data_IF_948428996703
#
_entry.id   IF_948428996703
#
_cell.length_a   1.000
_cell.length_b   1.000
_cell.length_c   1.000
_cell.angle_alpha   90.00
_cell.angle_beta   90.00
_cell.angle_gamma   90.00
#
_symmetry.space_group_name_H-M   'P 1'
#
loop_
_entity.id
_entity.type
_entity.pdbx_description
1 polymer ?
#
# COMPACT_ATOMS: atom_id res chain seq x y z
N UNK A 1 -53.30 22.72 -50.88
CA UNK A 1 -53.57 23.87 -51.02
C UNK A 1 -53.65 24.40 -49.79
N UNK A 2 -53.20 25.50 -49.88
CA UNK A 2 -52.86 26.23 -48.68
C UNK A 2 -51.70 25.96 -47.54
N UNK A 3 -51.00 26.78 -47.30
CA UNK A 3 -50.37 28.10 -47.83
C UNK A 3 -48.93 28.39 -47.20
N UNK A 4 -47.81 28.29 -47.95
CA UNK A 4 -46.97 28.99 -47.83
C UNK A 4 -46.23 30.10 -46.62
N UNK A 5 -45.42 29.84 -45.65
CA UNK A 5 -45.64 31.26 -44.75
C UNK A 5 -44.27 31.37 -45.39
N UNK A 6 -44.34 32.94 -46.02
CA UNK A 6 -43.16 34.14 -46.28
C UNK A 6 -42.42 34.19 -45.42
N UNK A 7 -41.19 33.47 -45.47
CA UNK A 7 -40.09 34.49 -44.29
C UNK A 7 -39.52 35.34 -45.02
N UNK A 8 -40.11 36.92 -44.26
CA UNK A 8 -39.22 37.86 -44.76
C UNK A 8 -37.84 37.83 -44.18
N UNK A 9 -36.85 38.43 -45.08
CA UNK A 9 -35.35 38.48 -44.19
C UNK A 9 -35.00 39.54 -43.58
N UNK A 10 -35.52 38.99 -41.71
CA UNK A 10 -34.78 40.55 -41.51
C UNK A 10 -33.62 40.96 -41.52
N UNK A 11 -33.30 41.80 -41.92
CA UNK A 11 -31.73 42.44 -42.34
C UNK A 11 -31.12 43.05 -41.07
N UNK A 12 -30.93 42.06 -39.87
CA UNK A 12 -30.28 42.45 -39.08
C UNK A 12 -28.89 42.99 -39.21
N UNK A 13 -28.70 44.40 -39.06
CA UNK A 13 -27.69 45.04 -38.74
C UNK A 13 -26.46 44.43 -38.20
N UNK A 14 -25.32 44.42 -38.35
CA UNK A 14 -24.27 43.89 -37.72
C UNK A 14 -24.91 44.18 -36.39
N UNK A 15 -24.22 43.22 -35.51
CA UNK A 15 -24.31 43.44 -33.39
C UNK A 15 -23.70 45.09 -33.54
N UNK A 16 -23.80 45.68 -32.31
CA UNK A 16 -22.82 46.98 -32.14
C UNK A 16 -21.46 46.12 -31.47
N UNK A 17 -20.77 46.36 -31.95
CA UNK A 17 -19.34 45.75 -30.86
C UNK A 17 -19.28 46.03 -29.88
N UNK A 18 -19.47 45.23 -28.78
CA UNK A 18 -19.04 45.21 -27.35
C UNK A 18 -17.90 46.03 -26.71
N UNK A 19 -18.28 47.08 -25.97
CA UNK A 19 -17.54 48.13 -25.27
C UNK A 19 -15.92 47.84 -25.12
N UNK A 20 -15.95 46.56 -25.28
CA UNK A 20 -14.47 45.44 -24.64
C UNK A 20 -13.67 45.51 -26.25
N UNK A 21 -14.52 45.27 -27.12
CA UNK A 21 -13.87 45.48 -29.07
C UNK A 21 -13.64 47.00 -29.55
N UNK A 22 -14.63 47.37 -28.82
CA UNK A 22 -14.21 49.74 -29.34
C UNK A 22 -12.97 49.34 -28.62
N UNK A 23 -12.57 49.10 -27.37
CA UNK A 23 -11.44 49.70 -26.23
C UNK A 23 -10.10 49.03 -27.08
N UNK A 24 -10.13 47.87 -27.53
CA UNK A 24 -9.42 47.11 -28.28
C UNK A 24 -9.34 47.52 -29.39
N UNK A 25 -10.04 47.91 -30.54
CA UNK A 25 -9.72 48.71 -31.59
C UNK A 25 -9.21 50.11 -31.08
N UNK A 26 -9.69 50.48 -30.14
CA UNK A 26 -8.77 52.26 -29.87
C UNK A 26 -7.13 51.98 -29.85
N UNK A 27 -7.20 50.98 -28.94
CA UNK A 27 -5.57 50.30 -28.61
C UNK A 27 -4.54 50.10 -29.72
N UNK A 28 -5.47 49.54 -30.76
CA UNK A 28 -4.68 48.72 -32.19
C UNK A 28 -4.32 50.68 -32.86
N UNK A 29 -5.58 51.01 -33.13
CA UNK A 29 -4.99 52.39 -33.85
C UNK A 29 -4.32 53.15 -33.17
N UNK A 30 -3.90 53.17 -31.84
CA UNK A 30 -3.16 53.94 -30.91
C UNK A 30 -1.64 53.46 -31.20
N UNK A 31 -1.50 52.06 -31.20
CA UNK A 31 -0.31 51.64 -31.70
C UNK A 31 0.35 51.82 -33.24
N UNK A 32 -0.70 51.57 -34.40
CA UNK A 32 -0.05 52.27 -34.99
C UNK A 32 0.37 53.63 -35.53
N UNK A 33 -0.61 54.87 -34.61
CA UNK A 33 -0.10 55.52 -35.48
C UNK A 33 1.33 55.98 -34.54
N UNK A 34 2.21 54.97 -33.53
CA UNK A 34 3.24 55.00 -32.76
C UNK A 34 4.42 54.56 -33.65
N UNK A 35 3.81 53.45 -34.61
CA UNK A 35 4.87 53.13 -35.54
C UNK A 35 4.92 53.58 -36.68
N UNK A 36 3.74 54.75 -37.45
CA UNK A 36 3.91 55.15 -37.95
C UNK A 36 4.65 56.66 -37.71
N UNK A 37 4.84 56.98 -36.57
CA UNK A 37 5.83 58.14 -35.94
C UNK A 37 7.27 57.65 -36.05
N UNK A 38 7.55 56.23 -36.02
CA UNK A 38 8.56 55.78 -36.11
C UNK A 38 9.44 55.28 -37.56
N UNK A 39 8.85 55.95 -38.29
CA UNK A 39 8.60 56.19 -39.93
C UNK A 39 8.00 55.02 -40.52
N UNK A 40 7.04 54.14 -40.42
CA UNK A 40 6.68 53.44 -40.67
C UNK A 40 5.20 53.34 -41.55
N UNK A 41 5.65 53.10 -43.19
CA UNK A 41 4.27 53.33 -43.65
C UNK A 41 2.83 52.72 -43.24
N UNK A 42 2.12 53.40 -43.51
CA UNK A 42 0.55 53.08 -42.32
C UNK A 42 0.26 51.60 -43.04
N UNK A 43 0.15 51.41 -44.16
CA UNK A 43 -0.09 49.99 -44.46
C UNK A 43 0.79 48.85 -43.49
N UNK A 44 2.02 48.84 -43.79
CA UNK A 44 3.05 48.25 -43.00
C UNK A 44 2.35 48.31 -41.29
N UNK A 45 2.10 49.21 -40.33
CA UNK A 45 2.15 49.66 -39.19
C UNK A 45 0.85 48.74 -38.90
N UNK A 46 0.17 48.52 -39.54
CA UNK A 46 -1.40 48.15 -39.50
C UNK A 46 -1.48 46.55 -39.77
N UNK A 47 -0.36 46.18 -40.96
CA UNK A 47 -0.38 44.77 -40.82
C UNK A 47 0.30 44.13 -40.07
N UNK A 48 1.34 44.61 -39.41
CA UNK A 48 2.24 44.49 -38.44
C UNK A 48 1.73 44.32 -37.09
N UNK A 49 0.52 45.31 -36.53
CA UNK A 49 -0.03 45.54 -35.17
C UNK A 49 -1.51 44.70 -35.56
N UNK A 50 -2.10 44.57 -36.46
CA UNK A 50 -3.03 43.01 -36.85
C UNK A 50 -2.69 41.56 -36.91
N UNK A 51 -1.33 41.64 -37.24
CA UNK A 51 -0.60 39.98 -37.01
C UNK A 51 -0.18 39.82 -35.67
N UNK A 52 0.18 40.79 -34.66
CA UNK A 52 0.69 40.45 -33.22
C UNK A 52 -0.47 40.41 -32.72
N UNK A 53 -1.60 41.08 -33.00
CA UNK A 53 -2.88 40.93 -32.34
C UNK A 53 -3.72 39.47 -32.58
N UNK A 54 -3.39 39.18 -33.58
CA UNK A 54 -3.65 37.63 -34.24
C UNK A 54 -2.84 36.79 -33.03
N UNK A 55 -1.57 36.96 -33.29
CA UNK A 55 -0.91 35.86 -32.98
C UNK A 55 -1.13 35.83 -31.48
N UNK A 56 -1.05 37.29 -30.39
CA UNK A 56 -1.73 37.24 -29.13
C UNK A 56 -2.87 36.50 -28.90
N UNK A 57 -3.71 36.59 -29.34
CA UNK A 57 -5.08 35.97 -29.53
C UNK A 57 -5.20 34.75 -29.78
N UNK A 58 -4.12 34.32 -30.23
CA UNK A 58 -4.34 32.47 -30.50
C UNK A 58 -3.39 32.22 -29.62
N UNK A 59 -2.35 32.54 -28.91
CA UNK A 59 -1.69 32.09 -27.92
C UNK A 59 -2.44 32.19 -26.71
N UNK A 60 -3.02 33.54 -26.10
CA UNK A 60 -4.01 33.35 -25.66
C UNK A 60 -5.39 32.39 -25.15
N UNK A 61 -5.70 32.13 -26.46
CA UNK A 61 -6.89 31.24 -26.35
C UNK A 61 -6.49 29.37 -26.29
N UNK A 62 -4.98 29.04 -26.64
CA UNK A 62 -4.32 28.10 -26.44
C UNK A 62 -3.88 28.11 -24.97
N UNK A 63 -3.33 28.68 -24.41
CA UNK A 63 -2.94 29.00 -22.92
C UNK A 63 -4.15 28.79 -22.28
N UNK A 64 -5.05 29.59 -22.13
CA UNK A 64 -6.34 29.34 -21.81
C UNK A 64 -6.74 27.85 -21.57
N UNK A 65 -6.95 26.97 -22.94
CA UNK A 65 -6.96 25.74 -23.08
C UNK A 65 -5.98 24.72 -22.19
N UNK A 66 -4.62 25.05 -21.54
CA UNK A 66 -3.85 24.62 -21.26
C UNK A 66 -3.99 24.72 -19.45
N UNK A 67 -5.07 26.17 -19.10
CA UNK A 67 -5.23 26.33 -17.71
C UNK A 67 -6.28 25.45 -17.28
N UNK A 68 -5.80 24.36 -16.83
CA UNK A 68 -6.84 23.82 -15.51
C UNK A 68 -7.31 24.38 -15.18
N UNK A 69 -8.79 24.67 -14.91
CA UNK A 69 -10.06 25.30 -15.06
C UNK A 69 -9.87 24.95 -13.30
N UNK A 70 -10.86 26.11 -12.47
CA UNK A 70 -10.64 26.14 -11.15
C UNK A 70 -11.66 25.22 -10.44
N UNK A 71 -12.19 24.93 -11.59
CA UNK A 71 -13.56 23.57 -10.98
C UNK A 71 -12.72 22.10 -11.38
N UNK A 72 -12.02 22.18 -12.59
CA UNK A 72 -11.48 20.57 -12.51
C UNK A 72 -10.39 20.42 -11.54
N UNK A 73 -9.43 21.49 -10.77
CA UNK A 73 -8.30 21.39 -9.80
C UNK A 73 -9.17 21.24 -8.69
N UNK A 74 -10.57 21.85 -8.25
CA UNK A 74 -10.82 21.30 -7.64
C UNK A 74 -11.74 19.99 -7.11
N UNK A 75 -12.35 19.72 -8.40
CA UNK A 75 -12.71 18.08 -8.60
C UNK A 75 -11.80 17.03 -8.24
N UNK A 76 -10.12 17.11 -8.90
CA UNK A 76 -8.83 16.70 -8.59
C UNK A 76 -8.90 16.62 -7.18
N UNK A 77 -8.64 17.98 -6.54
CA UNK A 77 -8.78 17.67 -4.91
C UNK A 77 -9.49 16.61 -4.18
N UNK A 78 -10.74 16.93 -4.61
CA UNK A 78 -11.87 16.64 -4.13
C UNK A 78 -11.55 14.71 -4.30
N UNK A 79 -11.30 14.32 -5.22
CA UNK A 79 -10.99 13.00 -5.49
C UNK A 79 -9.91 12.46 -5.13
N UNK A 80 -8.47 13.17 -5.12
CA UNK A 80 -7.54 13.23 -3.86
C UNK A 80 -7.57 12.64 -2.65
N UNK A 81 -8.84 13.72 -2.07
CA UNK A 81 -8.88 13.62 -0.38
C UNK A 81 -9.67 12.53 -0.38
N UNK A 82 -10.71 12.13 -1.28
CA UNK A 82 -11.44 10.91 -1.27
C UNK A 82 -10.80 9.95 -0.91
N UNK A 83 -9.92 9.71 -1.82
CA UNK A 83 -9.12 8.32 -2.27
C UNK A 83 -7.45 8.15 -0.67
N UNK A 84 -7.21 9.37 -0.27
CA UNK A 84 -6.71 9.62 1.09
C UNK A 84 -7.56 9.06 2.17
N UNK A 85 -8.45 9.37 1.98
CA UNK A 85 -9.81 9.32 2.94
C UNK A 85 -9.76 7.96 3.69
N UNK A 86 -10.28 7.04 1.93
CA UNK A 86 -10.32 5.97 2.04
C UNK A 86 -8.80 5.09 2.44
N UNK A 87 -8.16 5.14 1.72
CA UNK A 87 -6.82 4.84 2.29
C UNK A 87 -6.39 4.72 3.46
N UNK A 88 -6.56 6.00 4.89
CA UNK A 88 -6.47 6.15 6.15
C UNK A 88 -7.70 4.81 6.86
N UNK A 89 -8.99 4.76 6.20
CA UNK A 89 -9.61 3.52 6.73
C UNK A 89 -9.31 2.79 6.64
N UNK A 90 -8.94 2.52 5.56
CA UNK A 90 -8.05 0.76 4.95
C UNK A 90 -7.27 0.66 6.34
N UNK A 91 -6.17 1.26 6.32
CA UNK A 91 -4.79 1.86 7.41
C UNK A 91 -5.31 1.26 8.40
N UNK A 92 -6.47 1.88 9.35
CA UNK A 92 -7.06 1.68 10.55
C UNK A 92 -8.01 0.36 10.77
N UNK A 93 -8.49 0.14 9.76
CA UNK A 93 -9.20 -1.30 9.63
C UNK A 93 -7.71 -2.73 9.70
N UNK A 94 -7.01 -2.10 9.36
CA UNK A 94 -5.80 -3.52 9.35
C UNK A 94 -5.22 -3.31 10.35
N UNK A 95 -5.07 -2.12 11.04
CA UNK A 95 -4.28 -1.91 12.52
C UNK A 95 -4.98 -2.81 13.68
N UNK A 96 -6.81 -2.14 13.44
CA UNK A 96 -7.48 -2.16 14.72
C UNK A 96 -8.06 -4.19 14.70
N UNK A 97 -8.45 -4.58 13.04
CA UNK A 97 -8.30 -6.06 13.14
C UNK A 97 -7.11 -6.52 13.05
N UNK A 98 -6.91 -6.70 11.43
CA UNK A 98 -6.11 -7.94 10.61
C UNK A 98 -4.68 -8.12 11.81
N UNK A 99 -3.97 -6.71 11.98
CA UNK A 99 -3.08 -6.97 12.82
C UNK A 99 -2.51 -7.71 14.14
N UNK A 100 -3.94 -6.93 14.97
CA UNK A 100 -4.07 -7.42 15.94
C UNK A 100 -4.49 -8.79 16.11
N UNK A 101 -5.25 -9.38 15.29
CA UNK A 101 -5.39 -10.58 15.30
C UNK A 101 -4.41 -11.49 15.18
N UNK A 102 -3.45 -11.47 14.05
CA UNK A 102 -2.10 -12.01 13.78
C UNK A 102 -1.09 -11.72 14.93
N UNK A 103 -0.97 -10.64 15.66
CA UNK A 103 -0.15 -10.99 16.80
C UNK A 103 -0.67 -11.73 17.67
N UNK A 104 -1.92 -12.01 18.21
CA UNK A 104 -2.57 -12.22 19.08
C UNK A 104 -2.44 -13.95 18.83
N UNK A 105 -2.42 -14.07 17.27
CA UNK A 105 -2.27 -15.47 17.03
C UNK A 105 -1.06 -16.22 17.23
N UNK A 106 -0.10 -15.48 16.86
CA UNK A 106 1.28 -15.49 16.75
C UNK A 106 1.73 -15.79 18.40
N UNK A 107 1.64 -15.02 19.00
CA UNK A 107 1.64 -15.13 20.62
C UNK A 107 1.28 -16.33 21.68
N UNK A 108 0.12 -16.76 20.69
CA UNK A 108 -0.75 -17.78 21.41
C UNK A 108 0.37 -18.95 20.69
N UNK A 109 0.69 -19.35 19.34
CA UNK A 109 1.45 -20.17 18.86
C UNK A 109 2.30 -20.59 19.30
N UNK A 110 3.48 -19.11 19.75
CA UNK A 110 4.60 -19.37 20.60
C UNK A 110 4.62 -19.91 22.07
N UNK A 111 3.03 -19.50 22.91
CA UNK A 111 2.93 -20.03 24.05
C UNK A 111 2.77 -21.20 24.00
N UNK A 112 1.98 -22.00 23.69
CA UNK A 112 1.96 -23.23 23.18
C UNK A 112 2.71 -24.08 22.77
N UNK A 113 3.83 -23.97 21.78
CA UNK A 113 5.04 -24.51 21.32
C UNK A 113 6.16 -24.27 22.11
N UNK A 114 5.90 -23.78 23.21
CA UNK A 114 6.53 -23.12 25.03
C UNK A 114 6.84 -24.65 25.41
N UNK A 115 4.88 -24.36 26.15
CA UNK A 115 4.45 -25.69 26.40
C UNK A 115 4.62 -27.33 26.12
N UNK A 116 4.34 -27.24 24.70
CA UNK A 116 4.67 -28.59 24.41
C UNK A 116 6.13 -29.03 24.24
N UNK A 117 7.49 -28.08 24.66
CA UNK A 117 8.35 -28.29 24.41
C UNK A 117 8.99 -28.31 25.93
N UNK A 118 8.13 -27.61 27.01
CA UNK A 118 8.89 -27.49 28.34
C UNK A 118 7.87 -29.98 29.07
N UNK A 119 6.76 -29.35 28.17
CA UNK A 119 5.99 -31.33 28.36
C UNK A 119 6.88 -32.01 27.39
N UNK A 120 7.31 -32.39 26.74
CA UNK A 120 7.87 -33.27 26.25
C UNK A 120 9.81 -33.38 27.29
N UNK A 121 10.12 -32.48 26.93
CA UNK A 121 11.42 -32.60 28.04
C UNK A 121 10.98 -32.86 29.25
N UNK A 122 10.08 -32.67 29.84
CA UNK A 122 9.89 -33.25 31.62
C UNK A 122 9.14 -35.25 31.35
N UNK A 123 8.65 -35.09 30.09
CA UNK A 123 8.28 -36.60 29.89
C UNK A 123 9.68 -37.51 29.40
N UNK A 124 10.63 -36.61 28.87
CA UNK A 124 11.50 -37.69 28.61
C UNK A 124 12.49 -37.62 29.53
N UNK A 125 12.82 -36.87 30.41
CA UNK A 125 13.82 -36.64 31.71
C UNK A 125 13.22 -37.96 32.64
N UNK A 126 11.59 -37.66 33.09
CA UNK A 126 11.23 -39.36 33.56
C UNK A 126 11.44 -40.22 33.43
N UNK A 127 10.61 -40.24 31.62
CA UNK A 127 11.36 -42.24 30.96
C UNK A 127 13.09 -42.22 31.87
N UNK A 128 13.84 -41.35 31.55
CA UNK A 128 15.20 -41.68 31.49
C UNK A 128 15.54 -42.35 33.08
N UNK A 129 14.94 -41.16 34.08
CA UNK A 129 15.00 -41.40 35.54
C UNK A 129 14.44 -43.09 35.62
N UNK A 130 13.09 -43.16 35.18
CA UNK A 130 12.49 -44.60 35.26
C UNK A 130 13.50 -45.82 35.11
N UNK A 131 13.61 -45.86 33.38
CA UNK A 131 14.70 -46.84 32.96
C UNK A 131 15.82 -46.56 34.03
N UNK A 132 17.06 -46.02 33.83
CA UNK A 132 17.81 -45.89 34.94
C UNK A 132 17.74 -46.74 36.18
N UNK A 133 16.34 -46.18 36.78
CA UNK A 133 16.20 -47.35 38.00
C UNK A 133 15.83 -48.60 38.00
N UNK A 134 15.44 -48.82 37.11
CA UNK A 134 14.99 -49.97 36.90
C UNK A 134 16.41 -50.82 36.13
N UNK A 135 17.55 -50.41 35.62
CA UNK A 135 18.72 -51.02 35.13
C UNK A 135 19.21 -51.10 36.65
N UNK A 136 19.49 -50.42 37.36
CA UNK A 136 20.02 -50.00 38.73
C UNK A 136 19.46 -52.09 39.73
N UNK A 137 18.39 -51.59 39.81
CA UNK A 137 17.74 -52.79 40.04
C UNK A 137 17.82 -53.83 40.25
N UNK A 138 17.39 -54.17 38.68
CA UNK A 138 17.55 -55.23 37.79
C UNK A 138 19.28 -55.93 38.11
N UNK A 139 20.47 -54.75 38.13
CA UNK A 139 21.73 -55.01 38.03
C UNK A 139 21.84 -55.84 39.75
N UNK A 140 21.25 -55.58 40.64
CA UNK A 140 21.43 -55.30 41.96
C UNK A 140 20.75 -56.89 42.11
N UNK A 141 19.72 -57.39 41.96
CA UNK A 141 19.03 -58.80 41.59
C UNK A 141 19.85 -59.88 40.81
N UNK A 142 20.64 -59.59 40.01
CA UNK A 142 21.31 -60.41 39.35
C UNK A 142 22.54 -60.50 39.94
N UNK A 143 23.49 -59.60 40.60
CA UNK A 143 24.28 -59.73 41.78
C UNK A 143 23.85 -60.90 43.17
N UNK A 144 22.82 -60.18 43.17
CA UNK A 144 22.46 -61.01 44.65
C UNK A 144 22.16 -62.73 44.27
N UNK A 145 21.50 -62.58 42.81
CA UNK A 145 21.48 -64.18 43.12
C UNK A 145 22.45 -65.13 42.37
N UNK A 146 23.61 -64.43 42.19
CA UNK A 146 24.73 -65.08 41.88
C UNK A 146 25.81 -65.21 42.98
N UNK A 147 25.63 -64.65 44.11
CA UNK A 147 26.33 -64.91 45.46
C UNK A 147 25.41 -65.62 45.50
N UNK A 148 24.17 -66.39 45.38
CA UNK A 148 23.69 -66.95 46.13
C UNK A 148 23.82 -68.15 45.67
N UNK A 149 24.12 -68.88 44.29
CA UNK A 149 23.92 -69.92 43.54
C UNK A 149 25.80 -70.07 44.05
N UNK A 150 26.78 -69.46 43.92
CA UNK A 150 28.02 -69.77 44.84
C UNK A 150 28.03 -70.19 45.92
N UNK A 151 27.15 -69.56 47.14
CA UNK A 151 27.44 -69.90 48.24
C UNK A 151 26.68 -71.74 48.59
N UNK A 152 25.87 -71.87 47.87
CA UNK A 152 25.24 -72.97 47.46
C UNK A 152 25.54 -74.10 46.61
N UNK A 153 26.55 -74.03 45.91
CA UNK A 153 27.51 -74.27 45.19
C UNK A 153 28.46 -75.11 45.91
N UNK A 154 29.19 -74.27 47.01
CA UNK A 154 30.23 -74.18 47.79
C UNK A 154 29.76 -74.94 48.67
N UNK A 155 28.62 -75.06 49.37
CA UNK A 155 28.21 -75.61 50.71
C UNK A 155 27.97 -77.45 50.06
N UNK A 156 27.60 -77.42 48.93
CA UNK A 156 27.33 -79.08 48.66
C UNK A 156 28.81 -79.39 48.00
N UNK A 157 29.97 -78.74 47.56
CA UNK A 157 31.22 -79.35 47.52
C UNK A 157 32.25 -79.33 48.80
N UNK A 158 31.58 -78.40 50.24
CA UNK A 158 31.87 -79.24 51.34
C UNK A 158 31.70 -80.18 51.91
N UNK A 159 30.05 -80.35 51.80
CA UNK A 159 29.54 -81.46 52.41
C UNK A 159 30.06 -82.66 51.57
N UNK A 160 30.69 -82.42 50.37
CA UNK A 160 31.37 -83.78 49.75
C UNK A 160 32.64 -84.44 50.22
N UNK A 161 33.29 -83.58 50.35
CA UNK A 161 35.15 -83.41 51.10
C UNK A 161 34.76 -83.38 52.45
N UNK A 162 33.91 -83.44 53.42
CA UNK A 162 33.48 -84.01 54.85
C UNK A 162 33.05 -85.32 54.29
N UNK A 163 32.30 -85.74 53.52
CA UNK A 163 31.57 -87.02 53.52
C UNK A 163 32.77 -88.57 53.14
N UNK A 164 34.17 -88.03 52.71
CA UNK A 164 35.45 -88.75 52.31
C UNK A 164 36.18 -88.76 52.92
N UNK A 165 35.88 -88.08 54.20
CA UNK A 165 37.04 -87.90 55.91
C UNK A 165 36.49 -88.68 56.63
#
# INVERSE_FOLDING_TARGET
MSTSMQQHPHNEAPPSPSWLQLLVAENERHQVRRLEAQGLPPNQAYIIISTLTTFLNTNLDHLTQSVVSKSAFNEFMAKQNSDLSQFKLVMKHMQDGHFNSVVRKNEKLERDFKKLVIKLTSKFNREIIEVEAGLKAAKFEIMKYCVGTFVSAGSICLAFVLFWK
#
